data_IF_493152127982
#
_entry.id   IF_493152127982
#
_cell.length_a   1.000
_cell.length_b   1.000
_cell.length_c   1.000
_cell.angle_alpha   90.00
_cell.angle_beta   90.00
_cell.angle_gamma   90.00
#
_symmetry.space_group_name_H-M   'P 1'
#
loop_
_entity.id
_entity.type
_entity.pdbx_description
1 polymer ?
#
# COMPACT_ATOMS: atom_id res chain seq x y z
N UNK A 1 7.97 -1.90 -6.38
CA UNK A 1 9.74 -2.54 -6.72
C UNK A 1 10.22 -1.74 -7.74
N UNK A 2 10.37 -2.38 -8.95
CA UNK A 2 11.04 -2.04 -10.18
C UNK A 2 10.97 -0.16 -10.26
N UNK A 3 9.90 0.44 -10.05
CA UNK A 3 10.20 2.05 -10.34
C UNK A 3 10.67 2.07 -9.12
N UNK A 4 10.61 1.97 -7.82
CA UNK A 4 12.16 2.59 -6.92
C UNK A 4 13.30 2.37 -7.14
N UNK A 5 13.51 1.45 -7.69
CA UNK A 5 15.08 0.87 -8.31
C UNK A 5 15.49 1.81 -9.48
N UNK A 6 14.18 2.20 -10.12
CA UNK A 6 14.44 3.09 -11.21
C UNK A 6 14.68 4.61 -11.26
N UNK A 7 14.25 4.95 -9.60
CA UNK A 7 14.49 6.06 -8.81
C UNK A 7 15.60 6.50 -8.24
N UNK A 8 16.98 5.22 -8.30
CA UNK A 8 17.98 5.81 -7.38
C UNK A 8 18.38 6.75 -6.92
N UNK A 9 18.13 7.47 -5.66
CA UNK A 9 18.99 8.33 -5.60
C UNK A 9 17.61 10.04 -5.39
N UNK A 10 16.97 9.54 -6.43
CA UNK A 10 15.42 10.40 -6.71
C UNK A 10 14.37 10.37 -5.86
N UNK A 11 14.34 9.44 -4.90
CA UNK A 11 13.16 9.57 -4.03
C UNK A 11 12.86 9.83 -2.97
N UNK A 12 11.87 11.11 -2.42
CA UNK A 12 12.42 12.29 -1.76
C UNK A 12 11.43 12.81 -0.44
N UNK A 13 10.18 11.33 -0.92
CA UNK A 13 9.44 11.09 0.51
C UNK A 13 8.87 9.73 -0.28
N UNK A 14 8.02 9.12 0.77
CA UNK A 14 7.18 7.62 0.24
C UNK A 14 6.17 7.98 1.49
N UNK A 15 4.87 7.60 0.93
CA UNK A 15 3.70 7.66 0.89
C UNK A 15 2.92 5.61 1.33
N UNK A 16 2.63 5.10 2.40
CA UNK A 16 2.87 4.10 2.70
C UNK A 16 1.07 4.15 2.85
N UNK A 17 0.80 3.78 1.41
CA UNK A 17 -0.82 3.32 1.25
C UNK A 17 -0.68 2.15 0.35
N UNK A 18 -1.77 1.41 0.71
CA UNK A 18 -2.13 -0.17 0.40
C UNK A 18 -3.31 -0.15 -0.77
N UNK A 19 -3.80 -1.11 -1.29
CA UNK A 19 -4.60 -1.39 -2.76
C UNK A 19 -4.18 -2.72 -2.42
N UNK A 20 -5.57 -3.48 -2.52
CA UNK A 20 -6.06 -4.73 -2.42
C UNK A 20 -7.00 -5.25 -3.91
N UNK A 21 -6.67 -6.35 -4.79
CA UNK A 21 -7.43 -6.13 -6.24
C UNK A 21 -8.40 -7.23 -5.76
N UNK A 22 -9.62 -6.95 -5.79
CA UNK A 22 -10.85 -8.07 -5.55
C UNK A 22 -10.87 -9.06 -6.26
N UNK A 23 -10.50 -9.84 -5.92
CA UNK A 23 -10.77 -11.61 -6.80
C UNK A 23 -11.62 -11.50 -6.89
N UNK A 24 -11.79 -12.34 -8.23
CA UNK A 24 -12.96 -13.01 -9.27
C UNK A 24 -14.09 -11.50 -9.51
N UNK A 25 -13.80 -10.41 -9.32
CA UNK A 25 -14.36 -9.33 -10.31
C UNK A 25 -13.15 -8.68 -11.24
N UNK A 26 -11.85 -8.88 -10.47
CA UNK A 26 -11.15 -8.16 -11.71
C UNK A 26 -10.35 -9.66 -12.61
N UNK A 27 -10.99 -10.59 -11.99
CA UNK A 27 -10.31 -11.74 -12.89
C UNK A 27 -11.42 -11.69 -14.39
N UNK A 28 -12.30 -10.82 -14.29
CA UNK A 28 -13.57 -11.15 -15.21
C UNK A 28 -13.41 -9.57 -15.78
N UNK A 29 -13.44 -8.30 -15.06
CA UNK A 29 -13.53 -7.32 -15.57
C UNK A 29 -12.57 -6.56 -16.17
N UNK A 30 -11.17 -6.74 -15.14
CA UNK A 30 -9.40 -5.93 -15.22
C UNK A 30 -9.83 -5.43 -14.23
N UNK A 31 -8.65 -4.17 -14.54
CA UNK A 31 -8.17 -3.09 -13.27
C UNK A 31 -9.12 -2.15 -13.41
N UNK A 32 -9.30 -1.20 -14.35
CA UNK A 32 -9.60 -0.58 -14.51
C UNK A 32 -11.09 -0.42 -14.07
N UNK A 33 -11.16 0.91 -12.93
CA UNK A 33 -11.92 1.15 -11.90
C UNK A 33 -12.80 2.19 -11.85
N UNK A 34 -13.42 2.83 -12.75
CA UNK A 34 -14.30 4.20 -12.60
C UNK A 34 -15.45 4.51 -11.72
N UNK A 35 -15.74 3.52 -10.81
CA UNK A 35 -16.88 3.28 -9.51
C UNK A 35 -16.02 4.40 -8.52
N UNK A 36 -17.13 4.85 -7.80
CA UNK A 36 -16.59 5.68 -6.92
C UNK A 36 -16.25 4.94 -5.61
N UNK A 37 -15.05 5.16 -4.45
CA UNK A 37 -14.81 4.46 -3.68
C UNK A 37 -16.06 3.76 -2.68
N UNK A 38 -17.36 5.01 -2.33
CA UNK A 38 -18.30 4.54 -1.83
C UNK A 38 -18.50 2.87 -1.83
N UNK A 39 -18.73 2.51 -3.77
CA UNK A 39 -19.41 1.81 -4.23
C UNK A 39 -18.07 0.25 -3.82
N UNK A 40 -17.52 0.14 -2.56
CA UNK A 40 -16.24 -0.90 -2.56
C UNK A 40 -16.56 -2.07 -3.11
N UNK A 41 -17.56 -2.36 -2.44
CA UNK A 41 -18.32 -3.94 -2.87
C UNK A 41 -18.68 -3.93 -4.49
N UNK A 42 -18.31 -3.68 -5.41
CA UNK A 42 -18.71 -3.93 -6.61
C UNK A 42 -17.47 -3.33 -7.38
N UNK A 43 -16.11 -3.03 -6.61
CA UNK A 43 -14.95 -2.69 -7.06
C UNK A 43 -14.26 -3.54 -7.61
N UNK A 44 -13.14 -3.64 -8.88
CA UNK A 44 -12.26 -4.47 -8.80
C UNK A 44 -11.12 -4.57 -8.14
N UNK A 45 -10.64 -3.27 -7.72
CA UNK A 45 -9.82 -2.85 -6.58
C UNK A 45 -10.45 -1.69 -5.28
N UNK A 46 -9.38 -2.19 -3.91
CA UNK A 46 -10.32 -0.72 -3.12
C UNK A 46 -8.84 -0.63 -2.62
N UNK A 47 -8.97 0.18 -2.13
CA UNK A 47 -7.78 0.70 -0.60
C UNK A 47 -8.42 0.29 0.23
N UNK A 48 -7.11 -0.60 1.24
CA UNK A 48 -6.61 -1.27 2.69
C UNK A 48 -5.82 -0.47 3.17
N UNK A 49 -6.15 -0.50 4.33
CA UNK A 49 -4.95 -0.76 5.63
C UNK A 49 -3.59 -1.30 4.88
N UNK A 50 -2.43 -0.37 5.36
CA UNK A 50 -1.72 -1.27 5.18
C UNK A 50 -1.09 -2.74 5.49
N UNK A 51 -0.92 -3.53 4.58
CA UNK A 51 -0.58 -4.94 4.84
C UNK A 51 -1.67 -5.57 4.73
N UNK A 52 -3.01 -5.26 4.38
CA UNK A 52 -4.26 -6.07 3.81
C UNK A 52 -4.06 -5.69 2.38
N UNK A 53 -3.58 -5.64 1.64
CA UNK A 53 -3.50 -5.79 0.48
C UNK A 53 -2.26 -6.47 -0.30
N UNK A 54 -0.97 -5.67 -0.07
CA UNK A 54 -0.16 -6.60 -0.27
C UNK A 54 0.61 -6.97 1.47
N UNK A 55 0.93 -8.25 1.06
CA UNK A 55 1.51 -8.74 2.72
C UNK A 55 2.60 -8.34 3.29
N UNK A 56 3.14 -8.47 4.26
CA UNK A 56 4.00 -8.12 4.99
C UNK A 56 5.43 -8.05 4.51
N UNK A 57 5.55 -9.32 3.83
CA UNK A 57 6.94 -9.99 2.61
C UNK A 57 7.41 -8.95 1.97
N UNK A 58 5.95 -8.49 1.18
CA UNK A 58 6.44 -7.09 -0.24
C UNK A 58 6.56 -6.20 0.14
N UNK A 59 5.95 -5.84 1.97
CA UNK A 59 6.08 -4.24 2.28
C UNK A 59 7.99 -4.54 2.64
N UNK A 60 8.34 -5.47 3.55
CA UNK A 60 9.90 -5.44 3.74
C UNK A 60 10.72 -5.60 2.37
N UNK A 61 9.85 -6.31 1.37
CA UNK A 61 11.37 -5.98 0.13
C UNK A 61 11.04 -4.25 0.06
N UNK A 62 9.78 -3.89 -0.04
CA UNK A 62 9.61 -2.45 -1.15
C UNK A 62 10.57 -1.63 -0.16
N UNK A 63 10.45 -1.65 1.16
CA UNK A 63 11.60 -0.61 2.33
C UNK A 63 12.92 -0.90 2.19
N UNK A 64 13.02 -2.04 2.27
CA UNK A 64 14.34 -2.96 1.76
C UNK A 64 14.96 -2.46 0.83
N UNK A 65 14.35 -2.32 -1.01
CA UNK A 65 15.09 -1.46 -1.90
C UNK A 65 15.08 -0.19 -1.88
N UNK A 66 13.72 0.82 -1.30
CA UNK A 66 14.08 1.63 -0.66
C UNK A 66 15.12 2.20 0.14
N UNK A 67 15.83 2.10 1.15
CA UNK A 67 16.85 1.87 1.79
C UNK A 67 18.32 1.71 0.55
N UNK A 68 18.33 0.26 -0.17
CA UNK A 68 19.33 -0.11 -1.31
C UNK A 68 19.17 1.46 -1.96
N UNK A 69 18.50 2.13 -2.49
CA UNK A 69 17.95 3.17 -3.26
C UNK A 69 18.69 4.52 -2.74
N UNK A 70 19.15 4.31 -1.73
CA UNK A 70 19.72 5.42 -0.72
C UNK A 70 18.21 6.47 0.29
N UNK A 71 17.02 5.69 0.17
CA UNK A 71 16.07 6.90 1.20
C UNK A 71 16.14 6.37 2.09
N UNK A 72 16.94 7.30 3.21
CA UNK A 72 16.70 7.34 4.88
C UNK A 72 15.56 8.20 5.06
N UNK A 73 14.38 8.71 4.90
CA UNK A 73 13.32 9.54 5.11
C UNK A 73 12.56 8.83 5.70
N UNK A 74 11.12 10.04 6.50
CA UNK A 74 10.25 9.35 6.63
C UNK A 74 9.28 8.90 5.55
N UNK A 75 7.99 7.59 6.88
CA UNK A 75 7.16 7.04 5.57
C UNK A 75 5.65 7.90 6.18
N UNK A 76 5.13 8.37 5.47
CA UNK A 76 3.55 9.18 5.95
C UNK A 76 2.53 7.75 5.06
N UNK A 77 1.96 7.96 6.32
CA UNK A 77 0.20 6.85 6.04
C UNK A 77 -0.68 7.62 5.80
N UNK A 78 -0.90 7.05 4.07
CA UNK A 78 -2.11 7.36 3.87
C UNK A 78 -3.06 5.89 4.27
N UNK A 79 -4.80 6.30 4.78
CA UNK A 79 -4.86 5.33 5.63
C UNK A 79 -6.40 5.53 4.67
N UNK A 80 -7.55 4.86 3.52
CA UNK A 80 -8.38 4.59 2.86
C UNK A 80 -9.36 3.17 3.20
N UNK A 81 -9.21 2.80 3.86
CA UNK A 81 -10.00 1.39 4.17
C UNK A 81 -11.11 1.78 4.33
N UNK A 82 -12.47 1.48 3.50
CA UNK A 82 -13.58 1.95 4.29
C UNK A 82 -14.63 0.58 4.58
N UNK A 83 -13.57 -0.39 4.91
CA UNK A 83 -14.40 -1.41 5.99
C UNK A 83 -14.29 -1.52 7.52
N UNK A 84 -13.02 -0.52 7.87
CA UNK A 84 -12.50 -0.14 9.15
C UNK A 84 -12.74 0.98 9.27
N UNK A 85 -12.92 1.03 10.86
CA UNK A 85 -12.92 2.73 11.46
C UNK A 85 -11.27 3.65 11.22
N UNK A 86 -11.44 4.76 10.94
CA UNK A 86 -10.19 5.03 11.29
C UNK A 86 -9.40 5.17 12.01
N UNK A 87 -9.47 4.60 13.35
CA UNK A 87 -8.65 4.13 14.57
C UNK A 87 -8.13 3.21 14.32
N UNK A 88 -9.03 1.63 13.85
CA UNK A 88 -8.62 0.36 13.58
C UNK A 88 -7.22 0.37 12.38
N UNK A 89 -8.15 1.34 11.59
CA UNK A 89 -7.39 1.46 10.30
C UNK A 89 -6.11 1.50 10.58
N UNK A 90 -5.76 3.00 11.05
CA UNK A 90 -4.44 3.31 11.74
C UNK A 90 -3.97 2.54 11.89
N UNK A 91 -4.19 2.21 13.43
CA UNK A 91 -3.14 1.07 14.44
C UNK A 91 -2.99 -0.23 13.47
N UNK A 92 -3.92 -0.76 12.55
CA UNK A 92 -3.29 -2.07 11.46
C UNK A 92 -2.31 -1.34 10.61
N UNK A 93 -2.34 -0.07 10.08
CA UNK A 93 -1.22 0.36 9.10
C UNK A 93 0.33 0.73 10.19
N UNK A 94 -0.07 1.06 10.82
CA UNK A 94 1.09 1.76 11.64
C UNK A 94 2.12 0.14 12.37
N UNK A 95 1.34 -0.91 12.61
CA UNK A 95 1.68 -2.14 13.13
C UNK A 95 2.40 -2.63 12.17
N UNK A 96 1.92 -2.52 10.60
CA UNK A 96 2.37 -3.49 9.28
C UNK A 96 3.93 -2.53 9.08
N UNK A 97 3.42 -0.77 9.37
CA UNK A 97 5.08 -0.52 9.26
C UNK A 97 5.97 -0.87 9.75
N UNK A 98 5.71 -0.44 10.92
CA UNK A 98 6.74 -0.91 12.20
C UNK A 98 7.17 -2.20 12.08
N UNK A 99 6.39 -3.45 11.62
CA UNK A 99 7.44 -4.23 11.50
C UNK A 99 8.25 -4.39 9.99
N UNK A 100 7.93 -3.69 9.05
CA UNK A 100 8.39 -3.54 7.38
C UNK A 100 9.41 -2.76 7.48
N UNK A 101 9.18 -1.74 7.67
CA UNK A 101 10.30 -0.38 7.31
C UNK A 101 12.44 -0.90 7.99
N UNK A 102 12.61 -0.65 7.33
CA UNK A 102 14.05 -1.01 7.11
C UNK A 102 14.79 -0.04 8.01
N UNK A 103 15.43 -0.26 9.44
CA UNK A 103 16.41 0.75 10.07
C UNK A 103 17.55 0.19 10.55
#
# INVERSE_FOLDING_TARGET
IAAARALKGCIFHVHGKDARIERGLADTDGLLEPRPVTESADRVWNYVAVGCGKDLQWWKEFFSVCHMMGYDGDVSLEMEDLTMTVDAGVHTSIDALRQTISR
#
